data_IF_121638846078
#
_entry.id   IF_121638846078
#
_cell.length_a   1.000
_cell.length_b   1.000
_cell.length_c   1.000
_cell.angle_alpha   90.00
_cell.angle_beta   90.00
_cell.angle_gamma   90.00
#
_symmetry.space_group_name_H-M   'P 1'
#
loop_
_entity.id
_entity.type
_entity.pdbx_description
1 polymer ?
#
# COMPACT_ATOMS: atom_id res chain seq x y z
N UNK A 1 0.50 -0.29 -2.22
CA UNK A 1 2.12 -0.04 -2.42
C UNK A 1 2.06 0.68 -3.73
N UNK A 2 2.84 1.19 -4.24
CA UNK A 2 3.00 2.05 -5.78
C UNK A 2 2.02 2.10 -6.65
N UNK A 3 1.77 1.40 -7.71
CA UNK A 3 0.28 2.02 -8.30
C UNK A 3 -1.14 1.86 -7.73
N UNK A 4 -1.28 1.00 -6.73
CA UNK A 4 -2.12 0.86 -5.85
C UNK A 4 -2.60 1.95 -4.38
N UNK A 5 -1.42 2.72 -4.55
CA UNK A 5 -1.41 4.15 -3.59
C UNK A 5 -2.88 4.96 -3.55
N UNK A 6 -3.27 5.07 -5.37
CA UNK A 6 -4.48 6.03 -5.87
C UNK A 6 -5.97 5.04 -5.10
N UNK A 7 -6.18 3.97 -5.63
CA UNK A 7 -6.82 3.11 -5.06
C UNK A 7 -7.23 3.08 -3.96
N UNK A 8 -6.24 2.77 -3.02
CA UNK A 8 -6.67 2.97 -1.30
C UNK A 8 -6.60 4.10 -1.33
N UNK A 9 -6.08 5.09 -1.29
CA UNK A 9 -6.99 7.10 -0.78
C UNK A 9 -8.34 6.55 -1.14
N UNK A 10 -8.74 6.39 -2.24
CA UNK A 10 -10.18 6.88 -3.12
C UNK A 10 -11.12 5.66 -2.25
N UNK A 11 -10.58 4.48 -1.74
CA UNK A 11 -10.99 3.37 -1.20
C UNK A 11 -11.28 4.02 0.20
N UNK A 12 -10.39 4.28 0.99
CA UNK A 12 -10.83 5.23 2.22
C UNK A 12 -11.32 6.21 2.45
N UNK A 13 -11.48 7.21 1.47
CA UNK A 13 -12.08 8.37 1.45
C UNK A 13 -13.59 7.91 1.45
N UNK A 14 -14.03 7.20 0.30
CA UNK A 14 -15.33 6.41 -0.04
C UNK A 14 -16.10 6.19 1.18
N UNK A 15 -15.09 4.98 2.00
CA UNK A 15 -15.57 4.71 3.35
C UNK A 15 -15.66 5.72 4.58
N UNK A 16 -15.17 7.04 4.53
CA UNK A 16 -15.33 7.95 5.57
C UNK A 16 -16.40 8.91 5.09
N UNK A 17 -17.33 8.75 3.58
CA UNK A 17 -18.33 9.42 2.97
C UNK A 17 -19.23 8.67 3.58
N UNK A 18 -19.65 7.02 2.98
CA UNK A 18 -20.57 6.08 3.33
C UNK A 18 -20.81 6.28 5.22
N UNK A 19 -19.94 6.09 6.03
CA UNK A 19 -19.65 6.06 7.13
C UNK A 19 -20.33 7.64 8.03
N UNK A 20 -20.64 8.78 7.82
CA UNK A 20 -21.71 9.88 7.82
C UNK A 20 -20.16 10.80 8.76
N UNK A 21 -18.61 10.47 8.44
CA UNK A 21 -18.26 10.84 9.37
C UNK A 21 -17.37 9.81 10.51
N UNK A 22 -18.18 8.56 11.11
CA UNK A 22 -18.39 7.96 12.50
C UNK A 22 -16.83 7.31 12.31
N UNK A 23 -16.04 7.20 11.45
CA UNK A 23 -14.79 6.64 10.89
C UNK A 23 -13.54 7.88 10.77
N UNK A 24 -12.63 7.77 11.78
CA UNK A 24 -11.23 8.34 11.50
C UNK A 24 -10.56 7.58 10.67
N UNK A 25 -9.81 8.57 10.14
CA UNK A 25 -8.53 7.80 9.39
C UNK A 25 -7.23 7.95 9.25
N UNK A 26 -6.52 7.33 9.99
CA UNK A 26 -4.81 7.58 10.28
C UNK A 26 -3.84 6.72 8.92
N UNK A 27 -3.12 7.57 8.50
CA UNK A 27 -1.79 7.13 7.53
C UNK A 27 -1.00 7.38 7.80
N UNK A 28 -0.05 5.72 7.52
CA UNK A 28 1.63 5.75 7.98
C UNK A 28 1.59 5.80 6.44
N UNK A 29 3.21 6.24 5.90
CA UNK A 29 3.99 5.65 4.47
C UNK A 29 5.07 5.02 5.26
N UNK A 30 5.80 4.08 4.26
CA UNK A 30 6.78 3.52 4.52
C UNK A 30 7.33 3.02 2.77
N UNK A 31 8.60 3.05 3.34
CA UNK A 31 9.32 2.21 2.27
C UNK A 31 9.31 0.90 2.32
N UNK A 32 8.81 0.47 1.08
CA UNK A 32 8.97 -1.66 0.93
C UNK A 32 9.66 -1.62 -0.28
N UNK A 33 10.63 -2.71 0.31
CA UNK A 33 11.75 -3.49 -0.85
C UNK A 33 11.10 -4.47 -1.37
N UNK A 34 10.97 -4.49 -2.98
CA UNK A 34 10.59 -5.70 -4.15
C UNK A 34 12.03 -5.98 -4.08
N UNK A 35 12.33 -7.47 -4.55
CA UNK A 35 12.91 -8.55 -4.96
C UNK A 35 12.42 -8.94 -6.07
N UNK A 36 12.89 -8.94 -7.12
CA UNK A 36 12.22 -9.06 -8.38
C UNK A 36 13.66 -10.11 -8.74
N UNK A 37 13.41 -11.99 -9.06
CA UNK A 37 14.08 -12.68 -9.28
C UNK A 37 13.77 -12.59 -11.10
N UNK A 38 15.04 -12.93 -11.99
CA UNK A 38 14.97 -13.05 -13.39
C UNK A 38 15.90 -14.26 -13.37
N UNK A 39 15.26 -15.24 -14.70
CA UNK A 39 15.98 -16.42 -15.17
C UNK A 39 16.28 -16.12 -16.53
N UNK A 40 17.71 -16.66 -16.84
CA UNK A 40 18.15 -15.76 -18.03
C UNK A 40 17.37 -16.77 -19.32
N UNK A 41 16.97 -16.05 -20.00
CA UNK A 41 16.97 -16.89 -21.53
C UNK A 41 17.78 -17.64 -21.93
N UNK A 42 18.92 -17.26 -21.62
CA UNK A 42 20.18 -18.44 -22.48
C UNK A 42 20.92 -18.92 -21.32
N UNK A 43 21.16 -20.13 -21.76
CA UNK A 43 22.04 -21.66 -20.87
C UNK A 43 23.08 -20.94 -20.81
N UNK A 44 23.60 -21.00 -19.40
CA UNK A 44 25.16 -20.13 -18.73
C UNK A 44 25.83 -19.23 -18.39
N UNK A 45 23.81 -18.61 -18.45
CA UNK A 45 24.08 -17.31 -17.39
C UNK A 45 23.95 -17.25 -15.91
N UNK A 46 24.30 -16.82 -14.60
CA UNK A 46 23.44 -16.78 -13.60
C UNK A 46 22.32 -16.26 -13.46
N UNK A 47 21.65 -16.43 -12.82
CA UNK A 47 19.90 -16.03 -12.18
C UNK A 47 20.50 -14.42 -11.44
N UNK A 48 19.86 -13.43 -11.55
CA UNK A 48 19.81 -11.90 -11.00
C UNK A 48 18.63 -12.20 -10.39
N UNK A 49 18.82 -11.54 -9.15
CA UNK A 49 18.10 -10.61 -8.26
C UNK A 49 18.05 -9.53 -8.42
N UNK A 50 17.20 -8.57 -8.35
CA UNK A 50 16.94 -7.15 -8.67
C UNK A 50 15.70 -6.54 -7.61
N UNK A 51 16.59 -5.59 -6.57
CA UNK A 51 16.25 -5.00 -5.53
C UNK A 51 15.74 -3.78 -6.23
N UNK A 52 14.52 -3.02 -5.52
CA UNK A 52 13.88 -2.13 -5.73
C UNK A 52 13.03 -1.54 -4.47
N UNK A 53 13.02 -0.20 -4.03
CA UNK A 53 12.06 0.05 -3.17
C UNK A 53 11.40 0.99 -3.74
N UNK A 54 9.61 0.61 -3.25
CA UNK A 54 8.54 1.06 -3.79
C UNK A 54 7.78 2.17 -2.18
N UNK A 55 7.36 2.84 -2.56
CA UNK A 55 6.88 3.89 -1.46
C UNK A 55 5.27 2.64 -1.11
N UNK A 56 4.84 3.11 0.34
CA UNK A 56 3.61 2.13 1.00
C UNK A 56 2.79 3.53 1.53
N UNK A 57 1.33 3.16 1.47
CA UNK A 57 0.49 3.31 2.43
C UNK A 57 -0.03 2.55 3.39
N UNK A 58 -0.45 2.72 4.63
CA UNK A 58 -1.12 2.08 5.71
C UNK A 58 -2.18 2.85 5.86
N UNK A 59 -3.21 2.61 5.71
CA UNK A 59 -4.42 3.48 6.02
C UNK A 59 -5.08 2.93 7.10
N UNK A 60 -5.05 2.99 8.34
CA UNK A 60 -6.08 2.33 9.80
C UNK A 60 -7.23 3.39 9.44
N UNK A 61 -8.22 2.60 9.48
CA UNK A 61 -9.90 3.03 10.04
C UNK A 61 -9.67 2.55 11.20
N UNK A 62 -10.65 3.69 12.05
CA UNK A 62 -11.27 3.27 13.26
C UNK A 62 -12.15 4.24 13.23
N UNK A 63 -13.33 3.57 14.14
CA UNK A 63 -14.72 4.50 14.84
C UNK A 63 -14.06 5.34 15.42
N UNK A 64 -14.71 7.00 15.03
CA UNK A 64 -14.52 7.72 15.94
C UNK A 64 -15.23 7.58 17.05
N UNK A 65 -14.64 7.29 18.54
CA UNK A 65 -15.99 7.59 19.89
C UNK A 65 -16.57 8.36 19.81
N UNK A 66 -17.80 7.75 19.80
CA UNK A 66 -18.99 8.97 20.13
C UNK A 66 -18.79 9.35 21.41
N UNK A 67 -18.60 10.61 21.86
CA UNK A 67 -18.80 11.41 23.38
C UNK A 67 -21.12 10.90 23.12
N UNK A 68 -21.12 10.10 24.35
CA UNK A 68 -22.74 10.34 24.32
C UNK A 68 -22.88 11.20 25.09
#
# INVERSE_FOLDING_TARGET
MGAAITLCCNLALVIQEETGGHVALTVHTSTVDVYDDYEPLVEGYPHVTRSRSKSAIRIRLSRTPGYV
#
